data_IF_026110463817
#
_entry.id   IF_026110463817
#
_cell.length_a   1.000
_cell.length_b   1.000
_cell.length_c   1.000
_cell.angle_alpha   90.00
_cell.angle_beta   90.00
_cell.angle_gamma   90.00
#
_symmetry.space_group_name_H-M   'P 1'
#
loop_
_entity.id
_entity.type
_entity.pdbx_description
1 polymer ?
#
# COMPACT_ATOMS: atom_id res chain seq x y z
N UNK A 1 3.86 -11.70 43.50
CA UNK A 1 3.97 -12.40 42.32
C UNK A 1 3.07 -12.06 41.04
N UNK A 2 2.86 -10.84 40.29
CA UNK A 2 2.19 -10.07 39.72
C UNK A 2 2.93 -9.42 38.66
N UNK A 3 3.86 -8.65 39.29
CA UNK A 3 4.22 -7.85 38.30
C UNK A 3 5.20 -7.90 36.92
N UNK A 4 5.60 -8.89 37.03
CA UNK A 4 6.28 -9.40 36.30
C UNK A 4 5.38 -8.99 34.70
N UNK A 5 4.06 -9.79 34.28
CA UNK A 5 3.24 -9.55 33.25
C UNK A 5 3.40 -8.48 32.84
N UNK A 6 3.11 -7.36 33.35
CA UNK A 6 2.36 -6.13 32.87
C UNK A 6 3.89 -5.17 32.51
N UNK A 7 4.62 -5.48 33.04
CA UNK A 7 6.39 -5.28 32.30
C UNK A 7 6.89 -5.37 31.03
N UNK A 8 6.32 -6.69 31.20
CA UNK A 8 6.59 -7.79 29.56
C UNK A 8 5.04 -7.67 28.40
N UNK A 9 4.30 -7.31 29.02
CA UNK A 9 2.97 -6.52 27.60
C UNK A 9 4.03 -4.80 27.85
N UNK A 10 4.32 -5.06 28.63
CA UNK A 10 4.55 -3.03 28.19
C UNK A 10 5.66 -3.18 27.17
N UNK A 11 6.67 -4.08 27.38
CA UNK A 11 8.20 -4.20 26.63
C UNK A 11 7.58 -4.78 25.35
N UNK A 12 6.30 -5.53 25.15
CA UNK A 12 6.26 -6.10 24.09
C UNK A 12 5.40 -5.15 23.07
N UNK A 13 4.90 -3.80 23.50
CA UNK A 13 4.31 -2.92 22.85
C UNK A 13 5.38 -1.69 22.22
N UNK A 14 6.25 -1.36 22.77
CA UNK A 14 7.32 -0.49 22.39
C UNK A 14 8.13 -1.19 21.38
N UNK A 15 8.54 -2.76 21.07
CA UNK A 15 8.65 -3.61 19.52
C UNK A 15 7.98 -3.75 18.85
N UNK A 16 6.51 -3.50 18.76
CA UNK A 16 5.53 -3.85 17.80
C UNK A 16 6.36 -3.69 16.36
N UNK A 17 6.66 -3.95 15.50
CA UNK A 17 6.78 -4.31 13.55
C UNK A 17 5.74 -3.44 13.16
N UNK A 18 6.10 -2.63 12.42
CA UNK A 18 4.93 -1.66 11.22
C UNK A 18 4.01 -2.48 10.65
N UNK A 19 3.84 -3.74 10.58
CA UNK A 19 2.78 -4.50 10.22
C UNK A 19 2.21 -4.85 11.37
N UNK A 20 2.39 -5.09 12.16
CA UNK A 20 1.79 -5.20 13.47
C UNK A 20 0.72 -3.83 13.83
N UNK A 21 1.46 -2.85 13.91
CA UNK A 21 0.80 -1.64 14.36
C UNK A 21 -0.52 -1.71 12.90
N UNK A 22 -0.19 -1.75 11.88
CA UNK A 22 -0.96 -1.48 10.50
C UNK A 22 -1.81 -2.14 11.17
N UNK A 23 -1.99 -3.46 11.04
CA UNK A 23 -3.18 -4.69 11.58
C UNK A 23 -4.12 -3.98 12.90
N UNK A 24 -3.37 -3.68 13.28
CA UNK A 24 -3.93 -3.25 14.27
C UNK A 24 -4.91 -2.10 13.92
N UNK A 25 -4.44 -0.83 13.80
CA UNK A 25 -5.03 0.27 13.49
C UNK A 25 -6.21 0.19 12.15
N UNK A 26 -5.67 -1.09 11.44
CA UNK A 26 -7.55 -0.90 10.41
C UNK A 26 -8.39 -2.05 11.16
N UNK A 27 -7.72 -3.32 12.30
CA UNK A 27 -8.88 -3.51 13.16
C UNK A 27 -9.31 -2.57 13.59
N UNK A 28 -9.27 -1.66 14.44
CA UNK A 28 -9.03 -0.61 15.15
C UNK A 28 -10.65 0.13 14.46
N UNK A 29 -10.21 0.27 13.04
CA UNK A 29 -10.99 0.99 12.31
C UNK A 29 -11.69 0.73 11.65
N UNK A 30 -12.18 -0.78 12.02
CA UNK A 30 -12.95 -1.27 10.90
C UNK A 30 -12.68 -1.51 9.42
N UNK A 31 -11.40 -1.24 9.15
CA UNK A 31 -10.76 -1.27 8.05
C UNK A 31 -9.99 -2.25 7.01
N UNK A 32 -10.07 -2.51 6.19
CA UNK A 32 -9.72 -3.84 5.33
C UNK A 32 -9.02 -3.14 3.89
N UNK A 33 -7.76 -3.94 3.66
CA UNK A 33 -6.68 -3.71 2.70
C UNK A 33 -6.46 -5.08 1.84
N UNK A 34 -6.13 -4.44 0.20
CA UNK A 34 -5.40 -5.51 -0.48
C UNK A 34 -4.25 -4.62 -0.60
N UNK A 35 -3.59 -5.80 -1.59
CA UNK A 35 -2.42 -5.53 -2.44
C UNK A 35 -2.52 -5.97 -3.84
N UNK A 36 -1.73 -5.20 -4.56
CA UNK A 36 -1.54 -5.40 -6.12
C UNK A 36 0.14 -5.15 -6.55
N UNK A 37 0.43 -6.34 -6.11
CA UNK A 37 2.37 -6.57 -6.54
C UNK A 37 2.78 -6.79 -7.96
N UNK A 38 4.01 -5.86 -8.44
CA UNK A 38 4.53 -6.33 -9.45
C UNK A 38 5.77 -7.06 -8.76
N UNK A 39 6.89 -5.88 -8.62
CA UNK A 39 8.23 -6.37 -7.92
C UNK A 39 8.27 -7.32 -6.92
N UNK A 40 7.34 -6.71 -6.04
CA UNK A 40 7.39 -7.15 -4.43
C UNK A 40 7.10 -9.53 -5.06
N UNK A 41 5.82 -9.20 -5.79
CA UNK A 41 6.01 -10.93 -5.84
C UNK A 41 4.80 -11.53 -4.79
N UNK A 42 4.06 -11.00 -4.16
CA UNK A 42 3.40 -10.97 -3.26
C UNK A 42 4.12 -11.34 -1.94
N UNK A 43 5.38 -10.69 -1.82
CA UNK A 43 6.05 -10.13 -0.41
C UNK A 43 5.38 -9.42 0.73
N UNK A 44 4.61 -8.57 -0.01
CA UNK A 44 3.66 -7.21 0.73
C UNK A 44 2.53 -7.98 1.42
N UNK A 45 1.80 -8.93 1.00
CA UNK A 45 0.86 -9.33 1.70
C UNK A 45 1.22 -10.50 2.40
N UNK A 46 2.48 -11.49 1.99
CA UNK A 46 2.90 -12.09 2.93
C UNK A 46 3.19 -11.25 4.40
N UNK A 47 3.71 -10.48 4.40
CA UNK A 47 4.10 -9.25 5.16
C UNK A 47 3.30 -9.40 6.29
N UNK A 48 2.15 -8.48 5.61
CA UNK A 48 1.23 -8.86 6.47
C UNK A 48 0.50 -9.62 7.14
N UNK A 49 0.55 -11.04 6.27
CA UNK A 49 -0.30 -12.08 6.82
C UNK A 49 0.79 -12.53 7.84
N UNK A 50 1.83 -12.99 7.93
CA UNK A 50 2.87 -12.92 9.14
C UNK A 50 1.76 -12.41 10.34
N UNK A 51 1.58 -11.39 11.00
CA UNK A 51 0.43 -11.31 11.91
C UNK A 51 -0.22 -11.79 12.35
N UNK A 52 -0.16 -12.27 13.35
CA UNK A 52 -1.41 -12.92 14.31
C UNK A 52 -2.97 -12.00 14.26
N UNK A 53 -3.49 -12.74 13.97
CA UNK A 53 -4.98 -12.07 13.72
C UNK A 53 -5.10 -11.24 12.35
N UNK A 54 -4.32 -10.83 11.50
CA UNK A 54 -3.71 -10.44 9.73
C UNK A 54 -5.41 -10.07 8.96
N UNK A 55 -6.05 -11.45 9.58
CA UNK A 55 -7.48 -12.25 8.62
C UNK A 55 -8.58 -10.53 8.90
N UNK A 56 -8.45 -9.89 10.13
CA UNK A 56 -9.22 -8.99 10.30
C UNK A 56 -9.33 -7.66 9.42
N UNK A 57 -8.04 -7.67 8.69
CA UNK A 57 -7.77 -6.41 7.84
C UNK A 57 -7.33 -6.83 6.13
N UNK A 58 -6.45 -7.77 5.84
CA UNK A 58 -5.88 -8.28 4.68
C UNK A 58 -6.75 -8.81 4.04
N UNK A 59 -7.51 -8.74 2.89
CA UNK A 59 -8.66 -9.74 2.34
C UNK A 59 -8.16 -10.18 1.58
N UNK A 60 -7.18 -9.94 0.68
CA UNK A 60 -6.23 -10.82 -0.47
C UNK A 60 -5.53 -9.71 -0.90
N UNK A 61 -4.46 -10.49 -2.34
CA UNK A 61 -4.04 -9.85 -3.11
C UNK A 61 -3.20 -10.34 -4.04
N UNK A 62 -3.28 -9.40 -5.16
CA UNK A 62 -3.10 -9.42 -6.55
C UNK A 62 -1.42 -9.52 -7.39
N UNK A 63 -0.86 -10.39 -7.47
CA UNK A 63 0.29 -10.42 -8.10
C UNK A 63 0.04 -10.05 -9.32
N UNK A 64 0.44 -8.75 -9.75
CA UNK A 64 -0.08 -8.57 -10.76
C UNK A 64 1.66 -8.08 -12.12
N UNK A 65 2.05 -9.10 -12.14
CA UNK A 65 3.65 -9.16 -12.65
C UNK A 65 3.73 -9.13 -14.29
N UNK A 66 2.55 -9.60 -14.39
CA UNK A 66 2.53 -9.01 -16.11
C UNK A 66 1.46 -7.72 -16.46
N UNK A 67 1.41 -7.52 -17.65
CA UNK A 67 0.74 -5.95 -18.24
C UNK A 67 -0.84 -6.51 -18.25
N UNK A 68 -1.08 -7.53 -18.76
CA UNK A 68 -2.29 -8.31 -19.21
C UNK A 68 -2.34 -8.58 -18.10
N UNK A 69 -1.90 -8.79 -16.50
CA UNK A 69 -2.66 -9.07 -15.19
C UNK A 69 -3.09 -7.81 -14.83
N UNK A 70 -2.44 -6.74 -14.84
CA UNK A 70 -2.49 -5.45 -14.90
C UNK A 70 -3.34 -4.86 -15.67
N UNK A 71 -3.88 -5.10 -16.66
CA UNK A 71 -5.06 -4.61 -17.60
C UNK A 71 -6.68 -5.37 -16.68
N UNK A 72 -6.05 -6.54 -17.23
CA UNK A 72 -7.56 -7.60 -17.02
C UNK A 72 -7.80 -8.07 -15.55
N UNK A 73 -7.03 -7.90 -14.59
CA UNK A 73 -7.60 -8.45 -13.66
C UNK A 73 -7.78 -6.75 -12.30
N UNK A 74 -6.88 -6.22 -12.95
CA UNK A 74 -6.96 -4.76 -11.26
C UNK A 74 -7.43 -3.58 -12.64
N UNK A 75 -7.57 -3.86 -13.68
CA UNK A 75 -8.22 -2.74 -14.73
C UNK A 75 -7.85 -1.61 -15.16
N UNK A 76 -6.40 -1.82 -14.86
CA UNK A 76 -5.39 -0.67 -15.06
C UNK A 76 -5.60 -0.33 -16.58
N UNK A 77 -5.43 0.64 -17.30
CA UNK A 77 -5.92 1.67 -18.42
C UNK A 77 -4.95 0.96 -19.41
N UNK A 78 -5.04 0.48 -20.76
CA UNK A 78 -4.35 -0.39 -21.33
C UNK A 78 -3.44 0.95 -22.51
N UNK A 79 -3.97 1.92 -22.61
CA UNK A 79 -3.40 3.35 -23.13
C UNK A 79 -2.35 3.63 -21.98
N UNK A 80 -2.37 3.65 -21.10
CA UNK A 80 -1.71 4.10 -19.79
C UNK A 80 -0.24 3.25 -19.99
N UNK A 81 -0.34 2.50 -20.15
CA UNK A 81 0.25 0.96 -19.77
C UNK A 81 1.01 0.38 -21.35
N UNK A 82 0.51 1.12 -22.50
CA UNK A 82 1.20 0.97 -23.54
C UNK A 82 1.98 2.59 -23.54
N UNK A 83 1.52 3.82 -23.54
CA UNK A 83 2.66 5.00 -23.54
C UNK A 83 3.42 4.83 -22.60
N UNK A 84 3.27 4.92 -21.37
CA UNK A 84 4.22 5.04 -19.97
C UNK A 84 4.79 3.79 -19.63
N UNK A 85 4.30 2.65 -19.85
CA UNK A 85 5.33 1.55 -19.59
C UNK A 85 4.18 0.84 -17.68
N UNK A 86 5.02 0.19 -17.08
CA UNK A 86 4.56 -1.00 -16.31
C UNK A 86 4.94 -0.18 -15.01
N UNK A 87 5.84 0.75 -15.07
CA UNK A 87 6.50 1.63 -13.76
C UNK A 87 6.19 3.45 -14.02
N UNK A 88 5.06 3.23 -13.80
CA UNK A 88 4.62 4.82 -13.64
C UNK A 88 3.49 4.77 -12.40
N UNK A 89 3.64 6.32 -12.16
CA UNK A 89 2.86 6.22 -10.85
C UNK A 89 1.39 6.46 -11.40
N UNK A 90 0.82 6.98 -12.12
CA UNK A 90 -0.97 6.42 -12.40
C UNK A 90 -0.96 5.13 -12.59
N UNK A 91 0.08 4.38 -13.44
CA UNK A 91 -0.25 2.63 -13.12
C UNK A 91 -0.09 2.04 -11.73
N UNK A 92 0.68 2.60 -11.08
CA UNK A 92 0.25 2.23 -9.17
C UNK A 92 -0.49 2.56 -8.48
N UNK A 93 -1.20 3.86 -8.84
CA UNK A 93 -2.29 4.10 -8.16
C UNK A 93 -3.80 3.05 -8.90
N UNK A 94 -3.58 3.48 -10.03
CA UNK A 94 -4.87 2.27 -10.57
C UNK A 94 -4.40 0.67 -10.18
N UNK A 95 -3.09 -0.08 -10.18
CA UNK A 95 -3.05 -1.44 -9.66
C UNK A 95 -3.53 -0.96 -8.00
N UNK A 96 -3.24 -0.12 -7.15
CA UNK A 96 -4.25 0.25 -6.11
C UNK A 96 -5.56 -0.04 -6.03
N UNK A 97 -6.22 0.60 -6.83
CA UNK A 97 -7.72 0.98 -6.93
C UNK A 97 -8.43 -0.31 -7.52
N UNK A 98 -7.38 -1.34 -8.53
CA UNK A 98 -8.15 -2.52 -8.85
C UNK A 98 -7.81 -3.63 -7.63
N UNK A 99 -6.61 -3.37 -7.00
CA UNK A 99 -6.65 -4.62 -5.96
C UNK A 99 -8.10 -4.13 -4.70
N UNK A 100 -8.07 -3.09 -4.64
CA UNK A 100 -9.29 -2.29 -3.69
C UNK A 100 -10.82 -3.41 -4.34
N UNK A 101 -10.75 -2.56 -5.56
CA UNK A 101 -12.34 -3.14 -5.88
C UNK A 101 -12.69 -4.86 -6.25
N UNK A 102 -11.47 -5.48 -6.37
CA UNK A 102 -11.50 -7.13 -6.54
C UNK A 102 -11.60 -7.93 -5.57
N UNK A 103 -10.75 -7.32 -4.46
CA UNK A 103 -10.87 -7.65 -3.37
C UNK A 103 -11.96 -6.93 -2.23
N UNK A 104 -12.93 -6.35 -2.72
CA UNK A 104 -13.74 -5.33 -1.51
C UNK A 104 -13.38 -4.72 -0.64
N UNK A 105 -12.22 -4.29 -0.52
CA UNK A 105 -10.98 -3.89 0.36
C UNK A 105 -11.58 -2.41 0.61
N UNK A 106 -11.48 -1.89 1.65
CA UNK A 106 -11.33 -0.18 2.07
C UNK A 106 -10.53 0.79 1.04
N UNK A 107 -9.16 -0.13 1.77
CA UNK A 107 -7.86 0.79 1.15
C UNK A 107 -7.13 -0.59 -0.33
N UNK A 108 -6.89 -0.08 -0.60
CA UNK A 108 -5.96 -0.74 -1.58
C UNK A 108 -4.41 -0.12 -1.54
N UNK A 109 -3.39 -0.82 -1.74
CA UNK A 109 -1.78 -0.23 -1.67
C UNK A 109 -0.90 -1.32 -2.92
N UNK A 110 -0.20 -0.75 -3.64
CA UNK A 110 0.29 -1.59 -4.81
C UNK A 110 2.12 -1.27 -4.61
N UNK A 111 2.55 -1.92 -5.68
CA UNK A 111 4.11 -1.64 -5.77
C UNK A 111 4.08 -2.39 -7.56
N UNK A 112 4.77 -1.25 -7.99
CA UNK A 112 5.35 -1.22 -9.38
C UNK A 112 7.09 -0.73 -9.57
N UNK A 113 7.95 -1.48 -9.99
CA UNK A 113 9.22 -1.19 -10.21
C UNK A 113 10.32 -1.71 -11.00
N UNK A 114 11.57 -1.16 -11.27
CA UNK A 114 12.19 -1.71 -11.90
C UNK A 114 13.73 -2.28 -10.73
N UNK A 115 13.54 -3.68 -10.44
CA UNK A 115 14.68 -4.38 -9.40
C UNK A 115 15.74 -4.76 -9.78
N UNK A 116 15.90 -4.93 -11.29
CA UNK A 116 16.82 -5.01 -11.66
C UNK A 116 17.27 -6.43 -12.24
N UNK A 117 18.50 -7.06 -12.89
CA UNK A 117 19.69 -6.02 -12.64
C UNK A 117 19.80 -5.12 -14.02
N UNK A 118 19.07 -4.95 -15.13
CA UNK A 118 18.72 -4.42 -15.83
C UNK A 118 17.89 -3.13 -15.69
N UNK A 119 17.75 -1.79 -16.17
CA UNK A 119 17.00 -0.86 -16.60
C UNK A 119 16.10 -1.55 -17.65
N UNK A 120 14.96 -0.99 -17.20
CA UNK A 120 13.42 -1.53 -18.28
C UNK A 120 12.95 -0.19 -18.37
N UNK A 121 12.43 -0.11 -19.94
CA UNK A 121 11.53 0.80 -20.39
C UNK A 121 12.34 2.30 -20.05
N UNK A 122 13.34 2.29 -20.09
CA UNK A 122 13.84 3.61 -19.82
C UNK A 122 13.81 4.09 -18.44
N UNK A 123 13.45 3.41 -17.18
CA UNK A 123 13.54 3.60 -15.79
C UNK A 123 14.66 2.55 -15.80
N UNK A 124 15.51 3.45 -14.57
CA UNK A 124 16.40 3.13 -13.67
C UNK A 124 16.28 1.81 -13.14
N UNK A 125 17.16 0.93 -12.73
CA UNK A 125 17.33 -0.32 -11.30
C UNK A 125 16.70 0.85 -10.13
N UNK A 126 16.05 0.69 -9.07
CA UNK A 126 15.66 0.99 -8.24
C UNK A 126 14.61 2.37 -8.21
N UNK A 127 14.26 1.94 -9.40
CA UNK A 127 13.00 3.47 -9.80
C UNK A 127 11.78 2.42 -9.57
N UNK A 128 11.32 2.66 -8.42
CA UNK A 128 9.87 2.21 -7.79
C UNK A 128 8.47 3.23 -7.25
N UNK A 129 7.37 1.96 -8.01
CA UNK A 129 6.41 3.82 -7.37
C UNK A 129 5.56 2.45 -6.64
N UNK A 130 4.92 3.42 -5.20
CA UNK A 130 4.10 2.51 -4.28
C UNK A 130 2.63 3.59 -4.85
N UNK A 131 1.40 3.19 -5.02
CA UNK A 131 -0.09 2.84 -5.27
C UNK A 131 -0.74 3.16 -4.15
N UNK A 132 -1.40 3.88 -4.16
CA UNK A 132 -2.35 4.10 -2.67
C UNK A 132 -3.73 4.10 -3.49
N UNK A 133 -4.92 3.88 -2.67
CA UNK A 133 -6.09 4.00 -2.72
C UNK A 133 -7.07 3.61 -0.95
N UNK A 134 -8.21 4.90 -1.58
CA UNK A 134 -9.22 4.76 -0.15
C UNK A 134 -10.34 5.06 -0.69
N UNK A 135 -10.97 4.07 -0.45
CA UNK A 135 -12.57 4.23 -0.84
C UNK A 135 -13.49 5.51 -0.63
N UNK A 136 -14.05 5.94 -0.75
CA UNK A 136 -14.77 7.07 -0.75
C UNK A 136 -15.54 7.26 0.58
N UNK A 137 -16.40 6.16 1.17
CA UNK A 137 -17.05 6.17 2.15
C UNK A 137 -15.77 6.12 3.26
N UNK A 138 -14.58 5.34 3.50
CA UNK A 138 -13.19 5.70 4.33
C UNK A 138 -12.74 6.99 4.00
N UNK A 139 -13.03 7.43 3.31
CA UNK A 139 -12.32 8.94 3.39
C UNK A 139 -13.30 9.93 3.83
N UNK A 140 -14.45 10.09 3.47
CA UNK A 140 -15.34 10.69 4.32
C UNK A 140 -15.64 10.17 5.83
N UNK A 141 -15.18 8.80 6.36
CA UNK A 141 -16.01 8.79 7.34
C UNK A 141 -14.67 8.63 8.47
N UNK A 142 -13.35 8.91 7.66
CA UNK A 142 -12.02 9.19 8.54
C UNK A 142 -11.54 10.54 8.35
N UNK A 143 -12.18 11.28 7.22
CA UNK A 143 -11.02 12.33 6.91
C UNK A 143 -9.82 12.35 6.36
N UNK A 144 -9.58 11.13 6.06
CA UNK A 144 -8.23 11.05 5.09
C UNK A 144 -7.92 11.59 4.12
N UNK A 145 -6.74 12.02 4.06
CA UNK A 145 -6.10 13.15 3.46
C UNK A 145 -5.07 12.57 2.57
N UNK A 146 -4.90 13.38 1.74
CA UNK A 146 -3.06 12.95 0.70
C UNK A 146 -2.31 12.81 1.86
N UNK A 147 -1.09 11.66 2.00
CA UNK A 147 0.26 11.38 2.67
C UNK A 147 0.89 12.87 1.87
N UNK A 148 2.01 13.22 3.02
CA UNK A 148 2.86 13.71 2.74
C UNK A 148 3.87 12.87 1.67
N UNK A 149 4.48 14.08 1.00
CA UNK A 149 5.69 12.90 -0.31
C UNK A 149 4.93 12.05 -1.48
N UNK A 150 3.27 12.29 -1.65
CA UNK A 150 2.52 11.71 -2.46
C UNK A 150 1.62 12.32 -3.16
N UNK A 151 1.95 12.55 -4.65
CA UNK A 151 1.38 12.72 -5.64
C UNK A 151 -0.33 12.28 -5.78
N UNK A 152 -1.20 13.10 -6.17
CA UNK A 152 -2.45 12.52 -6.55
C UNK A 152 -2.18 12.12 -7.82
N UNK A 153 -3.53 11.35 -8.15
CA UNK A 153 -4.00 10.65 -9.26
C UNK A 153 -5.54 11.21 -9.56
N UNK A 154 -5.81 11.49 -10.30
CA UNK A 154 -6.85 11.85 -10.39
C UNK A 154 -8.31 10.80 -11.63
N UNK A 155 -7.33 10.12 -12.49
CA UNK A 155 -7.57 9.11 -13.09
C UNK A 155 -8.14 7.88 -12.48
N UNK A 156 -7.40 7.49 -11.19
CA UNK A 156 -7.89 6.59 -10.31
C UNK A 156 -8.48 6.84 -9.52
N UNK A 157 -9.21 8.00 -9.05
CA UNK A 157 -9.68 8.77 -8.14
C UNK A 157 -11.40 8.69 -8.79
N UNK A 158 -12.32 7.68 -7.77
CA UNK A 158 -13.98 7.76 -8.14
C UNK A 158 -14.41 9.08 -7.50
N UNK A 159 -15.43 9.44 -7.67
CA UNK A 159 -15.90 10.49 -6.76
C UNK A 159 -16.16 10.53 -5.54
N UNK A 160 -15.22 11.12 -4.34
CA UNK A 160 -14.98 11.14 -3.04
C UNK A 160 -14.01 10.01 -2.82
N UNK A 161 -13.25 9.71 -3.55
CA UNK A 161 -12.07 8.67 -3.13
C UNK A 161 -10.93 9.31 -3.14
N UNK A 162 -9.78 8.71 -2.87
CA UNK A 162 -8.63 9.35 -2.87
C UNK A 162 -7.23 8.40 -2.83
N UNK A 163 -7.06 8.88 -4.20
CA UNK A 163 -6.29 7.76 -4.72
C UNK A 163 -4.52 8.67 -4.87
N UNK A 164 -3.48 7.93 -5.06
CA UNK A 164 -2.48 8.68 -5.55
C UNK A 164 -0.45 7.88 -5.68
N UNK A 165 0.25 8.31 -5.53
CA UNK A 165 1.50 7.17 -5.65
C UNK A 165 2.22 8.05 -4.85
N UNK A 166 3.69 7.34 -4.39
CA UNK A 166 5.22 8.02 -4.04
C UNK A 166 6.16 7.02 -4.99
N UNK A 167 6.65 7.98 -5.36
CA UNK A 167 8.20 7.70 -6.08
C UNK A 167 9.21 7.44 -5.17
N UNK A 168 9.60 6.23 -5.13
CA UNK A 168 11.19 6.01 -4.67
C UNK A 168 12.15 5.85 -5.81
N UNK A 169 13.58 6.15 -5.34
CA UNK A 169 14.57 5.88 -5.87
C UNK A 169 15.53 5.06 -5.31
N UNK A 170 16.05 3.61 -4.92
CA UNK A 170 16.32 2.96 -3.78
C UNK A 170 17.55 2.08 -4.38
N UNK A 171 18.77 2.16 -3.92
CA UNK A 171 19.56 1.69 -4.14
C UNK A 171 19.90 -0.10 -3.55
N UNK A 172 20.96 -0.95 -4.28
CA UNK A 172 21.09 -2.20 -3.85
C UNK A 172 21.15 -2.88 -4.91
N UNK A 173 21.15 -4.10 -4.52
CA UNK A 173 20.48 -5.22 -5.58
C UNK A 173 19.29 -5.62 -5.46
N UNK A 174 18.77 -6.87 -6.63
CA UNK A 174 17.35 -7.05 -6.56
C UNK A 174 16.49 -7.73 -5.38
N UNK A 175 17.28 -8.23 -4.40
CA UNK A 175 16.59 -8.47 -3.22
C UNK A 175 16.54 -7.42 -2.25
N UNK A 176 17.48 -6.29 -1.85
CA UNK A 176 17.32 -5.33 -1.27
C UNK A 176 16.25 -4.24 -2.27
N UNK A 177 16.34 -4.14 -3.04
CA UNK A 177 15.14 -3.20 -3.80
C UNK A 177 13.81 -3.89 -3.22
N UNK A 178 13.41 -5.23 -3.64
CA UNK A 178 12.29 -5.75 -3.20
C UNK A 178 12.02 -5.90 -2.09
N UNK A 179 12.62 -5.74 -0.87
CA UNK A 179 12.60 -5.78 0.46
C UNK A 179 12.32 -4.20 0.61
N UNK A 180 13.10 -3.50 0.51
CA UNK A 180 12.91 -1.83 0.85
C UNK A 180 11.75 -1.55 -0.02
N UNK A 181 10.81 -2.03 -0.98
CA UNK A 181 10.17 -1.62 -1.63
C UNK A 181 8.67 -2.08 -0.93
N UNK A 182 8.64 -3.39 -0.23
CA UNK A 182 7.78 -3.77 1.34
C UNK A 182 7.91 -3.17 1.99
N UNK A 183 8.71 -3.05 2.76
CA UNK A 183 8.88 -2.33 3.77
C UNK A 183 8.23 -0.50 3.48
N UNK A 184 8.86 -0.04 2.85
CA UNK A 184 8.34 1.59 2.38
C UNK A 184 6.70 1.49 1.92
N UNK A 185 5.74 0.21 1.71
CA UNK A 185 4.83 0.31 1.32
C UNK A 185 4.08 0.02 2.45
N UNK A 186 4.83 -0.64 3.58
CA UNK A 186 3.89 -0.61 4.99
C UNK A 186 3.75 0.72 5.69
N UNK A 187 4.83 1.44 5.44
CA UNK A 187 5.07 3.19 5.60
C UNK A 187 3.79 3.55 4.98
N UNK A 188 4.21 3.56 3.91
CA UNK A 188 3.07 4.49 3.12
C UNK A 188 1.62 4.29 3.60
N UNK A 189 1.39 2.76 3.84
CA UNK A 189 0.11 2.49 4.41
C UNK A 189 -0.24 2.96 5.62
N UNK A 190 0.57 2.99 6.77
CA UNK A 190 0.66 3.80 8.01
C UNK A 190 0.34 5.40 7.50
N UNK A 191 1.21 5.81 6.82
CA UNK A 191 0.89 7.78 6.29
C UNK A 191 -0.36 7.71 6.75
N UNK A 192 -1.04 6.87 5.11
CA UNK A 192 -2.16 7.04 4.83
C UNK A 192 -3.29 6.89 6.36
N UNK A 193 -2.74 5.74 6.88
CA UNK A 193 -4.09 5.96 8.51
C UNK A 193 -3.43 6.70 9.32
N UNK A 194 -2.46 8.13 9.17
CA UNK A 194 -2.20 8.81 10.17
C UNK A 194 -2.52 9.99 10.10
N UNK A 195 -3.57 10.36 9.43
CA UNK A 195 -4.11 11.35 9.15
C UNK A 195 -5.27 11.38 10.33
N UNK A 196 -4.69 12.74 11.36
CA UNK A 196 -5.72 13.03 12.62
C UNK A 196 -6.76 13.29 12.02
N UNK A 197 -8.20 13.15 12.76
CA UNK A 197 -8.91 13.49 12.80
C UNK A 197 -8.85 14.79 13.29
N UNK A 198 -8.95 16.07 11.95
CA UNK A 198 -9.44 17.59 12.14
C UNK A 198 -10.51 17.54 13.29
N UNK A 199 -10.00 18.32 14.57
CA UNK A 199 -10.93 18.35 16.13
C UNK A 199 -12.07 18.27 16.19
N UNK A 200 -13.17 17.23 16.42
CA UNK A 200 -14.35 18.17 16.75
C UNK A 200 -14.34 19.18 17.68
N UNK A 201 -14.63 20.42 17.93
CA UNK A 201 -14.82 21.26 18.81
C UNK A 201 -14.75 20.98 20.08
N UNK A 202 -14.09 20.85 21.00
CA UNK A 202 -14.60 20.03 22.52
C UNK A 202 -15.44 20.90 23.02
N UNK A 203 -16.84 20.56 23.04
CA UNK A 203 -17.78 21.18 23.55
C UNK A 203 -18.06 21.41 25.37
#
# INVERSE_FOLDING_TARGET
MVDGDAEEVARSAEESTEPVKIVQRLGHRGLTIATAESLTAGALAARIADVPGASIALLGGVVAYSNGVKENVLGVDAELLETHGAVDGGVAAQMAQGAALVCRAGLGVSTTGVAGPEPHQGKSVGTVYLGFYVAAGVVQRLGIRMPENCSQDETASVEGALAGYRLLDLDGDREAIRWASVEAALQLVSDVLHTEPTGLPHA
#
